data_IF_665854780136
#
_entry.id   IF_665854780136
#
_cell.length_a   1.000
_cell.length_b   1.000
_cell.length_c   1.000
_cell.angle_alpha   90.00
_cell.angle_beta   90.00
_cell.angle_gamma   90.00
#
_symmetry.space_group_name_H-M   'P 1'
#
loop_
_entity.id
_entity.type
_entity.pdbx_description
1 polymer ?
#
# COMPACT_ATOMS: atom_id res chain seq x y z
N UNK A 1 -10.14 -2.61 22.91
CA UNK A 1 -9.52 -3.15 21.34
C UNK A 1 -10.09 -2.23 20.28
N UNK A 2 -10.86 -1.71 20.28
CA UNK A 2 -11.55 -0.95 19.43
C UNK A 2 -10.94 0.73 18.75
N UNK A 3 -10.59 1.11 20.08
CA UNK A 3 -9.84 2.34 20.30
C UNK A 3 -7.87 1.92 19.71
N UNK A 4 -7.61 0.85 20.25
CA UNK A 4 -6.43 0.64 19.86
C UNK A 4 -6.19 0.20 18.42
N UNK A 5 -7.36 -0.16 17.69
CA UNK A 5 -6.98 -0.47 16.40
C UNK A 5 -7.13 0.99 15.58
N UNK A 6 -7.71 2.43 16.25
CA UNK A 6 -8.29 3.09 15.38
C UNK A 6 -6.30 4.19 15.39
N UNK A 7 -6.12 3.57 16.84
CA UNK A 7 -4.43 4.62 17.40
C UNK A 7 -3.52 4.14 16.16
N UNK A 8 -3.64 3.05 15.88
CA UNK A 8 -3.08 1.94 15.26
C UNK A 8 -2.88 2.27 13.44
N UNK A 9 -3.94 2.49 13.13
CA UNK A 9 -4.09 3.06 11.89
C UNK A 9 -3.40 4.29 11.84
N UNK A 10 -3.37 5.06 12.51
CA UNK A 10 -3.36 6.55 12.26
C UNK A 10 -1.36 6.08 12.08
N UNK A 11 -1.07 5.67 13.00
CA UNK A 11 0.55 5.43 13.56
C UNK A 11 1.19 5.02 12.13
N UNK A 12 0.46 3.64 11.98
CA UNK A 12 0.69 2.80 10.76
C UNK A 12 1.02 3.55 9.58
N UNK A 13 -0.37 4.72 9.20
CA UNK A 13 -0.55 5.44 8.00
C UNK A 13 0.72 6.22 7.97
N UNK A 14 1.09 6.92 8.82
CA UNK A 14 2.47 8.08 9.15
C UNK A 14 3.78 6.76 8.53
N UNK A 15 3.88 6.13 9.50
CA UNK A 15 5.02 5.26 9.01
C UNK A 15 5.55 4.38 7.54
N UNK A 16 3.70 4.09 7.10
CA UNK A 16 3.91 3.56 5.56
C UNK A 16 4.27 4.69 4.72
N UNK A 17 3.78 6.37 4.84
CA UNK A 17 4.19 7.15 4.22
C UNK A 17 5.31 7.81 4.21
N UNK A 18 5.64 7.67 5.42
CA UNK A 18 7.29 8.43 5.38
C UNK A 18 8.24 7.36 4.93
N UNK A 19 8.04 5.81 5.13
CA UNK A 19 8.97 4.80 4.50
C UNK A 19 8.74 4.50 2.66
N UNK A 20 7.38 5.26 2.23
CA UNK A 20 7.19 5.39 1.00
C UNK A 20 8.11 6.55 0.73
N UNK A 21 8.16 7.33 1.37
CA UNK A 21 8.56 9.19 0.82
C UNK A 21 9.59 9.07 0.86
N UNK A 22 10.79 8.11 1.73
CA UNK A 22 11.96 7.84 1.57
C UNK A 22 12.62 6.98 0.71
N UNK A 23 11.80 6.33 0.18
CA UNK A 23 11.88 5.40 -0.94
C UNK A 23 12.51 3.78 -0.27
N UNK A 24 11.94 3.67 1.09
CA UNK A 24 12.62 3.25 1.69
C UNK A 24 11.69 1.44 1.91
N UNK A 25 12.07 0.48 1.12
CA UNK A 25 11.05 -0.52 0.60
C UNK A 25 10.92 -1.54 1.65
N UNK A 26 11.86 -1.55 2.17
CA UNK A 26 12.13 -2.57 2.94
C UNK A 26 11.42 -2.34 4.58
N UNK A 27 11.53 -0.92 4.62
CA UNK A 27 10.33 -0.26 6.01
C UNK A 27 9.00 -0.69 5.72
N UNK A 28 8.88 -0.43 4.17
CA UNK A 28 7.40 -0.84 3.80
C UNK A 28 6.98 -2.35 4.46
N UNK A 29 7.79 -2.75 3.43
CA UNK A 29 7.64 -4.35 3.49
C UNK A 29 7.69 -5.27 4.92
N UNK A 30 8.28 -4.71 5.70
CA UNK A 30 8.69 -5.28 7.09
C UNK A 30 6.96 -5.50 7.89
N UNK A 31 5.66 -4.21 7.28
CA UNK A 31 4.34 -4.78 8.11
C UNK A 31 3.67 -6.05 7.20
N UNK A 32 4.12 -6.39 6.12
CA UNK A 32 3.25 -7.48 5.29
C UNK A 32 3.64 -8.75 5.71
N UNK A 33 2.86 -9.21 5.42
CA UNK A 33 3.02 -10.98 5.53
C UNK A 33 3.47 -11.59 4.12
N UNK A 34 4.51 -12.71 4.65
CA UNK A 34 5.38 -13.53 3.04
C UNK A 34 3.96 -13.74 2.56
N UNK A 35 3.17 -14.09 3.09
CA UNK A 35 2.01 -14.55 1.87
C UNK A 35 0.60 -13.63 1.86
N UNK A 36 1.07 -12.42 1.65
CA UNK A 36 0.07 -11.67 0.94
C UNK A 36 0.07 -11.37 -0.18
N UNK A 37 -1.32 -10.79 -0.15
CA UNK A 37 -1.72 -11.04 -2.10
C UNK A 37 -2.26 -9.27 -2.10
N UNK A 38 -1.81 -8.68 -2.93
CA UNK A 38 -1.78 -7.36 -3.79
C UNK A 38 -2.52 -7.35 -5.19
N UNK A 39 -3.19 -5.94 -5.05
CA UNK A 39 -3.09 -5.63 -6.76
C UNK A 39 -3.20 -4.55 -6.59
N UNK A 40 -3.40 -4.04 -7.77
CA UNK A 40 -3.06 -2.79 -8.14
C UNK A 40 -3.12 -2.10 -10.14
N UNK A 41 -3.78 -1.31 -10.41
CA UNK A 41 -3.82 -1.22 -11.81
C UNK A 41 -2.30 -0.97 -11.94
N UNK A 42 -1.77 -0.62 -11.16
CA UNK A 42 -0.21 0.17 -11.75
C UNK A 42 0.78 -1.10 -12.22
N UNK A 43 0.16 -2.36 -11.07
CA UNK A 43 1.13 -3.43 -11.24
C UNK A 43 0.47 -4.55 -12.44
N UNK A 44 -0.68 -4.09 -12.67
CA UNK A 44 -1.31 -5.02 -13.92
C UNK A 44 -0.09 -4.28 -15.52
N UNK A 45 -0.05 -2.97 -15.49
CA UNK A 45 0.64 -2.62 -16.31
C UNK A 45 2.32 -3.05 -16.09
N UNK A 46 2.76 -3.01 -15.27
CA UNK A 46 4.77 -2.90 -14.99
C UNK A 46 4.89 -5.12 -15.04
N UNK A 47 4.18 -5.88 -14.53
CA UNK A 47 4.08 -6.70 -14.27
C UNK A 47 2.98 -7.86 -15.16
N UNK A 48 2.88 -7.48 -16.67
CA UNK A 48 1.64 -8.25 -17.29
C UNK A 48 1.33 -9.68 -17.41
N UNK A 49 2.59 -10.14 -16.98
CA UNK A 49 2.59 -12.04 -16.67
C UNK A 49 2.19 -11.98 -15.22
N UNK A 50 1.47 -11.61 -14.71
CA UNK A 50 1.18 -11.96 -13.47
C UNK A 50 -0.01 -12.12 -13.35
N UNK A 51 -0.62 -11.52 -14.08
CA UNK A 51 -2.51 -11.98 -13.96
C UNK A 51 -3.06 -11.30 -13.41
N UNK A 52 -2.74 -10.13 -12.73
CA UNK A 52 -3.26 -8.74 -12.43
C UNK A 52 -3.42 -8.78 -10.84
N UNK A 53 -2.78 -10.23 -10.64
CA UNK A 53 -2.33 -10.42 -8.90
C UNK A 53 -1.28 -10.89 -8.26
N UNK A 54 -0.33 -10.04 -7.52
CA UNK A 54 0.96 -10.03 -7.21
C UNK A 54 0.61 -11.02 -5.58
N UNK A 55 1.32 -12.15 -5.81
CA UNK A 55 1.63 -13.01 -4.63
C UNK A 55 2.23 -13.14 -3.90
N UNK A 56 2.76 -12.94 -2.81
CA UNK A 56 3.43 -13.43 -1.96
C UNK A 56 4.77 -11.84 -1.69
N UNK A 57 5.31 -11.98 -0.75
CA UNK A 57 6.24 -11.16 -0.36
C UNK A 57 7.40 -10.53 -1.36
N UNK A 58 7.86 -11.87 -1.75
CA UNK A 58 9.00 -11.47 -2.63
C UNK A 58 8.47 -10.99 -4.27
N UNK A 59 7.46 -11.30 -4.55
CA UNK A 59 6.37 -10.80 -5.63
C UNK A 59 6.48 -9.78 -5.51
N UNK A 60 5.96 -8.85 -4.75
CA UNK A 60 5.44 -7.64 -4.04
C UNK A 60 6.97 -6.82 -4.03
N UNK A 61 7.60 -7.41 -3.27
CA UNK A 61 9.44 -6.63 -3.19
C UNK A 61 9.60 -6.11 -4.82
N UNK A 62 9.93 -7.14 -5.61
CA UNK A 62 9.89 -6.99 -7.60
C UNK A 62 9.31 -5.85 -8.03
N UNK A 63 7.89 -6.28 -8.08
CA UNK A 63 7.27 -5.24 -8.24
C UNK A 63 7.40 -3.66 -7.97
N UNK A 64 7.23 -3.69 -6.60
CA UNK A 64 7.56 -2.49 -5.32
C UNK A 64 9.03 -1.64 -6.08
N UNK A 65 9.99 -2.43 -6.54
CA UNK A 65 11.15 -2.38 -6.56
C UNK A 65 11.02 -1.41 -7.98
N UNK A 66 10.31 -2.24 -8.96
CA UNK A 66 10.51 -1.72 -10.61
C UNK A 66 9.36 -0.57 -10.79
N UNK A 67 8.47 -0.53 -9.24
CA UNK A 67 7.51 0.71 -9.44
C UNK A 67 8.46 1.80 -9.01
N UNK A 68 9.10 1.88 -8.23
CA UNK A 68 10.33 2.92 -7.28
C UNK A 68 11.37 3.37 -9.12
N UNK A 69 11.54 2.59 -9.36
CA UNK A 69 12.43 2.74 -10.83
C UNK A 69 12.09 3.66 -11.56
N UNK A 70 10.32 2.93 -12.24
CA UNK A 70 9.75 3.54 -13.07
C UNK A 70 9.10 4.96 -12.38
N UNK A 71 8.69 5.49 -11.32
CA UNK A 71 8.02 6.41 -10.50
C UNK A 71 9.50 6.93 -9.40
N UNK A 72 10.28 7.59 -9.92
CA UNK A 72 11.27 8.66 -9.57
C UNK A 72 11.29 9.24 -8.36
N UNK A 73 10.40 10.22 -8.46
CA UNK A 73 9.44 10.69 -7.56
C UNK A 73 8.54 11.14 -6.96
N UNK A 74 8.40 9.19 -6.38
CA UNK A 74 7.28 8.99 -5.70
C UNK A 74 6.88 9.47 -4.52
N UNK A 75 6.22 10.33 -4.41
CA UNK A 75 6.01 11.04 -3.27
C UNK A 75 4.05 10.80 -2.61
N UNK A 76 3.66 10.47 -1.32
CA UNK A 76 2.40 10.53 -1.11
C UNK A 76 2.38 11.09 0.36
N UNK A 77 0.99 12.06 0.30
CA UNK A 77 0.93 12.84 0.73
C UNK A 77 -0.60 11.94 1.61
N UNK A 78 -0.61 11.55 2.57
CA UNK A 78 -2.11 10.67 3.39
C UNK A 78 -2.87 12.32 3.80
N UNK A 79 -4.04 11.66 3.28
CA UNK A 79 -5.02 12.68 3.57
C UNK A 79 -6.31 12.76 4.69
N UNK A 80 -6.68 11.08 4.36
CA UNK A 80 -7.73 10.58 5.10
C UNK A 80 -7.15 9.12 5.72
N UNK A 81 -7.45 8.36 6.83
CA UNK A 81 -7.49 7.39 7.61
C UNK A 81 -8.60 6.47 8.01
N UNK A 82 -9.05 5.20 7.09
CA UNK A 82 -10.41 4.87 8.20
C UNK A 82 -9.93 3.34 8.54
N UNK A 83 -10.05 3.32 9.31
CA UNK A 83 -10.43 2.02 9.97
C UNK A 83 -11.69 1.03 10.34
N UNK A 84 -11.76 -0.47 10.09
CA UNK A 84 -12.41 -0.60 9.84
C UNK A 84 -12.13 -2.27 11.08
N UNK A 85 -13.02 -3.52 11.00
CA UNK A 85 -12.85 -4.92 11.26
C UNK A 85 -11.53 -5.29 10.71
N UNK A 86 -10.27 -5.22 11.55
CA UNK A 86 -9.04 -5.75 10.96
C UNK A 86 -8.81 -5.16 9.43
N UNK A 87 -9.27 -4.07 9.25
CA UNK A 87 -8.81 -3.05 7.99
C UNK A 87 -8.51 -1.86 8.26
N UNK A 88 -8.09 -1.34 7.04
CA UNK A 88 -7.41 0.43 7.21
C UNK A 88 -7.83 0.63 5.71
N UNK A 89 -7.96 1.73 5.66
CA UNK A 89 -8.10 2.47 4.21
C UNK A 89 -7.45 3.93 3.97
N UNK A 90 -6.21 3.76 3.66
CA UNK A 90 -5.20 5.07 3.48
C UNK A 90 -5.82 6.00 2.41
N UNK A 91 -6.20 7.05 2.45
CA UNK A 91 -6.81 7.47 1.26
C UNK A 91 -5.29 8.98 1.41
N UNK A 92 -4.69 9.04 -0.10
CA UNK A 92 -3.76 9.74 -0.20
C UNK A 92 -3.75 10.20 -1.48
N UNK A 93 -2.76 11.25 -1.90
CA UNK A 93 -2.72 11.55 -3.20
C UNK A 93 -1.09 11.79 -3.29
N UNK A 94 -0.84 10.72 -4.78
CA UNK A 94 0.27 10.65 -4.85
C UNK A 94 1.25 11.52 -5.77
N UNK A 95 2.13 11.33 -6.08
CA UNK A 95 3.18 12.60 -6.64
C UNK A 95 2.69 13.47 -7.86
N UNK A 96 1.75 12.47 -8.86
CA UNK A 96 0.99 13.64 -9.64
C UNK A 96 0.11 14.10 -9.26
N UNK A 97 -0.66 13.93 -8.18
CA UNK A 97 -1.63 14.51 -7.58
C UNK A 97 -2.78 13.48 -7.83
N UNK A 98 -2.63 12.48 -7.91
CA UNK A 98 -3.85 11.70 -8.01
C UNK A 98 -4.29 11.34 -6.80
N UNK A 99 -5.89 10.87 -6.57
CA UNK A 99 -6.30 10.52 -5.22
C UNK A 99 -6.50 8.86 -5.88
N UNK A 100 -5.73 7.95 -4.55
CA UNK A 100 -5.55 6.91 -4.36
C UNK A 100 -6.33 6.50 -2.86
N UNK A 101 -6.94 5.03 -3.02
CA UNK A 101 -7.64 4.52 -2.05
C UNK A 101 -6.58 3.38 -1.73
N UNK A 102 -5.99 3.27 -0.52
CA UNK A 102 -4.99 1.54 -0.24
C UNK A 102 -5.67 0.98 0.70
N UNK A 103 -6.73 0.25 0.32
CA UNK A 103 -6.93 -0.71 1.29
C UNK A 103 -6.28 -1.64 2.01
N UNK A 104 -6.33 -2.30 3.38
CA UNK A 104 -5.46 -3.16 3.70
C UNK A 104 -5.94 -4.10 4.81
N UNK A 105 -5.68 -4.94 4.36
CA UNK A 105 -6.79 -6.68 5.54
C UNK A 105 -4.80 -6.89 6.64
N UNK A 106 -5.63 -6.79 7.43
CA UNK A 106 -4.23 -7.33 8.42
C UNK A 106 -5.00 -8.62 9.38
N UNK A 107 -3.70 -9.37 9.42
CA UNK A 107 -4.18 -10.70 10.42
C UNK A 107 -2.94 -11.03 11.42
N UNK A 108 -3.01 -11.00 13.02
CA UNK A 108 -1.51 -10.81 13.66
C UNK A 108 -0.67 -9.38 13.17
N UNK A 109 -0.86 -8.07 12.86
CA UNK A 109 -0.54 -7.46 13.37
C UNK A 109 0.23 -7.21 11.66
N UNK A 110 0.25 -8.11 10.67
CA UNK A 110 0.65 -7.89 9.38
C UNK A 110 -0.27 -7.69 8.16
N UNK A 111 0.06 -7.26 7.38
CA UNK A 111 -0.93 -7.28 6.04
C UNK A 111 -1.16 -8.10 5.78
N UNK A 112 -2.24 -9.13 4.95
CA UNK A 112 -2.23 -10.34 4.16
C UNK A 112 -3.03 -10.21 2.80
N UNK A 113 -3.60 -8.34 2.93
CA UNK A 113 -4.34 -8.70 1.44
C UNK A 113 -4.32 -7.08 1.20
N UNK A 114 -3.97 -6.47 0.20
CA UNK A 114 -3.95 -4.69 0.08
C UNK A 114 -4.48 -4.96 -1.05
N UNK A 115 -4.86 -4.00 -1.75
CA UNK A 115 -5.58 -3.01 -3.23
C UNK A 115 -5.45 -1.60 -3.42
N UNK A 116 -4.83 -1.22 -4.45
CA UNK A 116 -4.62 0.12 -4.60
C UNK A 116 -5.73 0.44 -5.73
N UNK A 117 -6.73 1.62 -5.27
CA UNK A 117 -7.80 1.71 -5.85
C UNK A 117 -7.37 2.87 -6.73
N UNK A 118 -7.78 3.87 -7.69
CA UNK A 118 -7.50 4.90 -7.93
C UNK A 118 -9.04 5.64 -8.52
N UNK A 119 -9.05 6.84 -8.14
CA UNK A 119 -9.97 7.57 -8.30
C UNK A 119 -10.11 7.89 -9.63
N UNK A 120 -11.29 7.32 -10.47
CA UNK A 120 -11.68 7.35 -11.42
C UNK A 120 -12.21 8.81 -11.62
N UNK A 121 -11.57 9.54 -13.06
CA UNK A 121 -11.86 11.16 -13.39
C UNK A 121 -13.03 11.09 -14.23
N UNK A 122 -13.78 12.08 -13.77
CA UNK A 122 -14.87 12.20 -14.24
C UNK A 122 -15.29 12.67 -15.65
#
# INVERSE_FOLDING_TARGET
MCSTVKLDAVAFSEQWAAAWNAHDLESVLQHFDENVVFTSPVAARLLPNTADVVRGKSALRNYWTRALQHIGNLHFVVEAVYAGMDTIVINYRNQDGGEVNEFLRFNNGLVTEGHATYLIPS
#
